data_IF_232895908627
#
_entry.id   IF_232895908627
#
_cell.length_a   1.000
_cell.length_b   1.000
_cell.length_c   1.000
_cell.angle_alpha   90.00
_cell.angle_beta   90.00
_cell.angle_gamma   90.00
#
_symmetry.space_group_name_H-M   'P 1'
#
loop_
_entity.id
_entity.type
_entity.pdbx_description
1 polymer ?
#
# COMPACT_ATOMS: atom_id res chain seq x y z
N UNK A 1 -6.81 11.33 12.11
CA UNK A 1 -6.66 11.36 10.12
C UNK A 1 -6.20 9.95 9.75
N UNK A 2 -6.80 9.21 9.46
CA UNK A 2 -6.05 7.93 8.37
C UNK A 2 -6.01 7.56 6.69
N UNK A 3 -5.67 6.94 6.15
CA UNK A 3 -5.64 6.80 4.68
C UNK A 3 -6.94 6.22 4.60
N UNK A 4 -7.78 6.71 3.38
CA UNK A 4 -8.83 6.46 2.96
C UNK A 4 -8.70 5.55 1.17
N UNK A 5 -9.50 4.63 0.87
CA UNK A 5 -10.19 4.67 -0.97
C UNK A 5 -10.28 5.93 -1.01
N UNK A 6 -9.73 6.63 -2.20
CA UNK A 6 -9.90 7.77 -2.48
C UNK A 6 -8.86 9.19 -2.68
N UNK A 7 -7.99 8.72 -1.59
CA UNK A 7 -7.05 9.31 -0.96
C UNK A 7 -5.82 9.56 -2.31
N UNK A 8 -5.10 10.52 -2.25
CA UNK A 8 -4.08 10.63 -3.05
C UNK A 8 -3.19 10.21 -2.60
N UNK A 9 -2.41 9.47 -3.45
CA UNK A 9 -0.96 8.51 -2.92
C UNK A 9 0.14 9.45 -2.31
N UNK A 10 -0.18 10.69 -2.46
CA UNK A 10 0.98 11.80 -2.21
C UNK A 10 0.36 12.16 -0.61
N UNK A 11 -0.88 11.71 -0.26
CA UNK A 11 -1.22 11.96 1.08
C UNK A 11 -1.02 10.66 1.98
N UNK A 12 -0.93 9.53 1.50
CA UNK A 12 -0.44 8.57 1.78
C UNK A 12 1.09 8.48 2.19
N UNK A 13 1.95 8.91 1.32
CA UNK A 13 3.30 9.27 1.39
C UNK A 13 3.35 10.32 2.74
N UNK A 14 2.98 11.36 2.97
CA UNK A 14 3.06 11.96 3.54
C UNK A 14 2.80 11.31 4.97
N UNK A 15 1.42 11.33 4.78
CA UNK A 15 1.00 10.25 6.33
C UNK A 15 1.48 9.26 6.99
N UNK A 16 2.55 8.75 6.42
CA UNK A 16 3.61 7.50 6.84
C UNK A 16 4.78 7.94 6.54
N UNK A 17 5.27 9.00 6.08
CA UNK A 17 6.53 9.11 6.02
C UNK A 17 7.88 8.48 6.48
N UNK A 18 8.81 8.26 6.18
CA UNK A 18 9.66 6.85 6.25
C UNK A 18 9.35 5.50 6.68
N UNK A 19 8.20 5.23 6.38
CA UNK A 19 7.76 3.94 7.22
C UNK A 19 7.10 2.98 5.40
N UNK A 20 7.47 4.28 4.08
CA UNK A 20 6.93 4.00 2.92
C UNK A 20 7.79 3.36 1.52
N UNK A 21 7.44 2.69 1.37
CA UNK A 21 7.99 1.85 0.23
C UNK A 21 7.02 1.99 -0.95
N UNK A 22 7.40 2.42 -2.38
CA UNK A 22 6.67 2.61 -3.74
C UNK A 22 7.53 1.76 -4.65
N UNK A 23 6.22 0.54 -5.07
CA UNK A 23 6.44 -0.20 -6.46
C UNK A 23 5.76 -0.33 -7.04
N UNK A 24 6.45 -0.66 -8.66
CA UNK A 24 5.14 -0.59 -9.64
C UNK A 24 4.25 -1.92 -9.55
N UNK A 25 2.77 -1.63 -9.68
CA UNK A 25 1.84 -2.39 -9.72
C UNK A 25 1.96 -3.52 -10.44
N UNK A 26 1.59 -4.69 -10.23
CA UNK A 26 2.38 -5.89 -11.12
C UNK A 26 1.20 -5.96 -12.30
N UNK A 27 -0.40 -5.72 -12.30
CA UNK A 27 -1.17 -5.49 -13.41
C UNK A 27 -1.14 -4.56 -14.11
N UNK A 28 -1.11 -3.52 -13.32
CA UNK A 28 -1.30 -2.23 -14.08
C UNK A 28 -0.12 -0.78 -13.97
N UNK A 29 0.82 -1.35 -13.61
CA UNK A 29 2.23 -1.19 -13.93
C UNK A 29 2.66 -0.46 -15.36
N UNK A 30 3.17 0.62 -15.77
CA UNK A 30 3.39 1.66 -14.71
C UNK A 30 3.06 2.38 -14.08
N UNK A 31 1.47 2.31 -14.44
CA UNK A 31 0.83 3.88 -14.41
C UNK A 31 0.44 3.53 -12.90
N UNK A 32 -0.10 2.18 -12.63
CA UNK A 32 -0.64 1.99 -10.51
C UNK A 32 0.69 1.49 -10.06
N UNK A 33 0.38 1.40 -8.69
CA UNK A 33 1.45 1.45 -7.99
C UNK A 33 0.87 0.81 -6.74
N UNK A 34 2.03 0.03 -6.01
CA UNK A 34 1.57 -0.41 -4.32
C UNK A 34 2.36 0.19 -3.67
N UNK A 35 1.75 0.90 -2.64
CA UNK A 35 2.38 1.65 -1.55
C UNK A 35 2.05 1.12 -0.37
N UNK A 36 3.53 0.41 0.00
CA UNK A 36 3.27 -0.38 0.94
C UNK A 36 3.89 0.20 2.60
N UNK A 37 3.37 -0.02 3.45
CA UNK A 37 3.52 0.83 5.00
C UNK A 37 4.11 0.02 5.73
N UNK A 38 5.07 0.11 6.65
CA UNK A 38 5.42 -0.97 6.93
C UNK A 38 5.14 -0.41 8.86
N UNK A 39 4.20 -1.64 9.74
CA UNK A 39 3.86 -1.26 10.90
C UNK A 39 5.12 -0.27 12.06
N UNK A 40 4.26 0.05 12.88
CA UNK A 40 5.72 0.30 14.17
C UNK A 40 6.65 -1.00 14.36
N UNK A 41 6.44 -1.99 14.09
CA UNK A 41 6.52 -3.03 15.38
C UNK A 41 7.23 -4.31 14.31
N UNK A 42 7.02 -3.85 13.13
CA UNK A 42 7.73 -4.55 11.61
C UNK A 42 7.09 -5.65 11.09
N UNK A 43 5.80 -6.22 12.11
CA UNK A 43 5.06 -7.11 11.94
C UNK A 43 3.89 -7.42 10.94
N UNK A 44 3.06 -5.86 11.20
CA UNK A 44 2.38 -5.60 10.35
C UNK A 44 2.71 -5.03 9.39
N UNK A 45 1.83 -4.74 7.75
CA UNK A 45 1.81 -3.73 6.99
C UNK A 45 0.82 -3.52 6.16
N UNK A 46 0.69 -2.39 5.55
CA UNK A 46 -0.13 -1.99 4.84
C UNK A 46 0.14 -1.89 3.21
N UNK A 47 -0.74 -2.57 2.47
CA UNK A 47 -0.71 -2.26 1.37
C UNK A 47 -1.34 -1.21 0.35
N UNK A 48 -1.01 -0.38 0.01
CA UNK A 48 -2.54 0.62 -1.09
C UNK A 48 -1.83 0.21 -2.14
N UNK A 49 -3.19 -0.23 -2.94
CA UNK A 49 -3.30 -0.12 -4.47
C UNK A 49 -3.69 1.07 -5.06
N UNK A 50 -2.83 1.73 -6.16
CA UNK A 50 -3.23 3.41 -6.63
C UNK A 50 -3.61 2.72 -8.30
N UNK A 51 -4.01 4.08 -8.45
CA UNK A 51 -4.04 4.09 -10.12
C UNK A 51 -3.16 5.06 -11.02
N UNK A 52 -1.68 5.29 -9.87
CA UNK A 52 -1.27 6.49 -10.17
C UNK A 52 -1.48 7.95 -9.68
N UNK A 53 -2.60 8.04 -9.20
CA UNK A 53 -3.28 9.11 -8.47
C UNK A 53 -3.61 8.82 -6.87
N UNK A 54 -4.37 8.46 -7.17
CA UNK A 54 -5.61 7.96 -5.90
C UNK A 54 -5.52 6.46 -5.28
N UNK A 55 -5.53 6.19 -4.07
CA UNK A 55 -5.77 4.91 -3.55
C UNK A 55 -7.15 4.47 -4.04
N UNK A 56 -7.38 2.88 -4.66
CA UNK A 56 -8.26 2.74 -5.41
C UNK A 56 -8.63 0.75 -4.42
N UNK A 57 -7.61 0.79 -3.86
CA UNK A 57 -8.10 -0.61 -2.39
C UNK A 57 -6.77 -0.55 -1.64
N UNK A 58 -7.10 -0.80 -0.58
CA UNK A 58 -5.75 -1.36 0.21
C UNK A 58 -6.45 -2.48 1.14
N UNK A 59 -5.00 -3.32 1.59
CA UNK A 59 -5.19 -4.17 2.72
C UNK A 59 -3.90 -4.73 3.43
N UNK A 60 -4.39 -4.26 4.35
CA UNK A 60 -3.63 -4.97 5.94
C UNK A 60 -3.44 -6.30 6.44
N UNK A 61 -2.22 -6.84 7.07
CA UNK A 61 -2.02 -8.05 7.55
C UNK A 61 -0.67 -8.35 8.05
N UNK A 62 -0.52 -9.29 8.83
CA UNK A 62 1.03 -9.69 9.08
C UNK A 62 1.86 -9.70 7.94
N UNK A 63 3.33 -9.87 7.79
CA UNK A 63 4.39 -10.47 6.98
C UNK A 63 4.67 -11.72 7.07
N UNK A 64 5.01 -12.62 6.15
CA UNK A 64 4.87 -12.51 5.18
C UNK A 64 2.84 -11.99 4.05
N UNK A 65 2.36 -12.47 4.89
CA UNK A 65 1.07 -13.29 4.63
C UNK A 65 0.22 -12.05 3.09
N UNK A 66 0.44 -10.63 3.85
CA UNK A 66 0.15 -9.66 3.27
C UNK A 66 0.36 -9.21 1.93
N UNK A 67 2.09 -9.73 1.47
CA UNK A 67 2.36 -9.42 0.42
C UNK A 67 1.95 -10.24 -0.69
N UNK A 68 1.11 -11.01 -0.35
CA UNK A 68 0.88 -12.25 -1.26
C UNK A 68 -0.58 -11.75 -2.11
N UNK A 69 -0.20 -11.09 -3.20
CA UNK A 69 -1.03 -10.84 -4.53
C UNK A 69 -2.06 -11.54 -4.68
N UNK A 70 -2.15 -13.26 -4.12
CA UNK A 70 -3.11 -13.45 -4.44
C UNK A 70 -4.44 -14.19 -3.53
N UNK A 71 -4.03 -13.62 -2.15
CA UNK A 71 -4.12 -14.06 -0.90
C UNK A 71 -4.11 -15.39 -0.54
N UNK A 72 -4.24 -15.72 0.98
CA UNK A 72 -4.56 -17.36 1.61
C UNK A 72 -5.72 -17.88 0.61
N UNK A 73 -5.12 -19.10 0.07
CA UNK A 73 -5.75 -19.98 -0.43
C UNK A 73 -5.95 -20.97 0.67
#
# INVERSE_FOLDING_TARGET
TGAKVGDSEQHVLDLYKGRTAVQPHKYTGPEGHYVLVLGPDGKAQIVFETDGGKVVSYRAGRQPEVEWVEGCS
#
